data_IF_592169288316
#
_entry.id   IF_592169288316
#
_cell.length_a   1.000
_cell.length_b   1.000
_cell.length_c   1.000
_cell.angle_alpha   90.00
_cell.angle_beta   90.00
_cell.angle_gamma   90.00
#
_symmetry.space_group_name_H-M   'P 1'
#
loop_
_entity.id
_entity.type
_entity.pdbx_description
1 polymer ?
#
# COMPACT_ATOMS: atom_id res chain seq x y z
N UNK A 1 13.32 -33.94 9.88
CA UNK A 1 12.64 -33.70 8.05
C UNK A 1 12.88 -32.57 7.51
N UNK A 2 12.09 -31.63 8.29
CA UNK A 2 11.99 -30.20 7.31
C UNK A 2 13.92 -29.81 7.33
N UNK A 3 14.55 -29.98 8.94
CA UNK A 3 16.31 -29.06 9.00
C UNK A 3 16.47 -29.95 8.40
N UNK A 4 16.51 -31.07 7.89
CA UNK A 4 16.86 -32.12 6.76
C UNK A 4 17.15 -31.23 5.89
N UNK A 5 16.11 -31.43 4.89
CA UNK A 5 15.89 -30.99 3.82
C UNK A 5 16.43 -29.47 3.46
N UNK A 6 16.07 -28.38 4.47
CA UNK A 6 16.93 -27.35 4.69
C UNK A 6 17.74 -27.30 4.37
N UNK A 7 18.99 -27.96 5.05
CA UNK A 7 20.06 -28.15 5.03
C UNK A 7 20.61 -28.93 3.64
N UNK A 8 19.97 -29.64 3.27
CA UNK A 8 20.21 -30.24 1.81
C UNK A 8 20.35 -29.11 0.58
N UNK A 9 18.96 -28.59 0.54
CA UNK A 9 19.19 -27.51 -0.37
C UNK A 9 20.08 -25.99 -0.11
N UNK A 10 20.03 -25.51 1.06
CA UNK A 10 21.41 -25.02 1.36
C UNK A 10 22.53 -25.42 0.94
N UNK A 11 22.90 -26.83 1.20
CA UNK A 11 24.22 -27.46 0.23
C UNK A 11 24.46 -26.99 -0.87
N UNK A 12 23.31 -27.22 -2.17
CA UNK A 12 22.73 -27.15 -2.86
C UNK A 12 23.04 -25.76 -3.54
N UNK A 13 22.55 -24.66 -2.97
CA UNK A 13 22.45 -23.48 -2.97
C UNK A 13 24.14 -22.74 -3.17
N UNK A 14 24.62 -23.19 -2.29
CA UNK A 14 26.28 -22.80 -2.45
C UNK A 14 26.99 -23.69 -2.85
N UNK A 15 26.96 -24.56 -3.71
CA UNK A 15 27.31 -25.35 -4.41
C UNK A 15 27.21 -24.94 -5.85
N UNK A 16 25.99 -24.22 -6.14
CA UNK A 16 25.55 -23.99 -7.31
C UNK A 16 25.66 -22.09 -7.45
N UNK A 17 27.05 -21.75 -6.21
CA UNK A 17 26.75 -20.02 -5.95
C UNK A 17 25.88 -19.22 -6.54
N UNK A 18 24.45 -19.79 -5.55
CA UNK A 18 23.24 -18.66 -5.18
C UNK A 18 23.04 -18.34 -3.90
N UNK A 19 24.72 -18.30 -3.13
CA UNK A 19 24.71 -17.88 -1.69
C UNK A 19 26.23 -18.00 -1.63
N UNK A 20 26.62 -17.18 -0.48
CA UNK A 20 28.09 -17.29 -0.23
C UNK A 20 28.24 -17.99 0.93
N UNK A 21 29.28 -17.99 1.70
CA UNK A 21 29.60 -19.15 2.59
C UNK A 21 29.04 -18.11 4.17
N UNK A 22 28.34 -16.95 4.16
CA UNK A 22 28.57 -15.96 5.06
C UNK A 22 26.78 -16.15 5.36
N UNK A 23 26.18 -16.34 4.07
CA UNK A 23 24.42 -16.82 3.79
C UNK A 23 24.16 -17.66 4.34
N UNK A 24 25.36 -18.80 3.76
CA UNK A 24 24.98 -20.43 4.09
C UNK A 24 24.95 -20.87 5.94
N UNK A 25 26.16 -20.06 6.01
CA UNK A 25 25.99 -20.26 8.16
C UNK A 25 25.12 -19.40 8.30
N UNK A 26 24.40 -17.83 8.18
CA UNK A 26 23.24 -17.68 8.51
C UNK A 26 21.94 -18.00 8.51
N UNK A 27 21.55 -19.40 7.10
CA UNK A 27 20.62 -19.74 7.14
C UNK A 27 20.67 -20.92 7.79
N UNK A 28 21.98 -21.43 8.20
CA UNK A 28 21.87 -22.73 9.13
C UNK A 28 21.78 -22.35 10.56
N UNK A 29 22.06 -21.22 11.29
CA UNK A 29 21.98 -20.73 12.22
C UNK A 29 20.64 -20.54 12.59
N UNK A 30 19.43 -20.04 11.54
CA UNK A 30 18.54 -19.60 11.42
C UNK A 30 17.80 -21.49 11.89
N UNK A 31 17.94 -22.19 10.98
CA UNK A 31 17.60 -23.69 11.03
C UNK A 31 17.37 -24.41 12.24
N UNK A 32 18.78 -24.18 12.91
CA UNK A 32 19.15 -24.41 14.30
C UNK A 32 18.48 -23.78 15.74
N UNK A 33 17.72 -22.86 15.74
CA UNK A 33 16.98 -22.04 16.08
C UNK A 33 15.66 -22.53 16.91
N UNK A 34 15.93 -23.07 17.53
CA UNK A 34 14.08 -23.62 18.08
C UNK A 34 13.24 -22.98 18.39
N UNK A 35 13.37 -21.72 18.43
CA UNK A 35 11.73 -21.07 18.74
C UNK A 35 12.28 -19.40 17.76
N UNK A 36 12.03 -19.21 16.48
CA UNK A 36 11.92 -17.85 15.53
C UNK A 36 10.84 -16.93 16.56
N UNK A 37 11.45 -16.33 17.62
CA UNK A 37 10.24 -15.36 18.82
C UNK A 37 10.29 -13.90 18.11
N UNK A 38 9.23 -13.06 18.41
CA UNK A 38 9.56 -11.88 17.92
C UNK A 38 10.25 -11.20 17.76
N UNK A 39 10.62 -11.44 18.98
CA UNK A 39 12.84 -11.04 18.97
C UNK A 39 13.23 -10.65 17.58
N UNK A 40 13.13 -11.61 16.79
CA UNK A 40 13.86 -11.78 15.69
C UNK A 40 13.59 -10.87 15.21
N UNK A 41 11.89 -10.60 14.91
CA UNK A 41 11.68 -9.45 13.87
C UNK A 41 11.77 -7.78 13.95
N UNK A 42 12.04 -7.87 15.91
CA UNK A 42 12.09 -6.37 16.20
C UNK A 42 13.58 -6.26 16.00
N UNK A 43 14.87 -7.10 16.26
CA UNK A 43 15.94 -6.58 15.76
C UNK A 43 15.83 -6.50 14.18
N UNK A 44 15.44 -7.44 13.78
CA UNK A 44 15.84 -7.13 11.88
C UNK A 44 15.13 -6.28 10.98
N UNK A 45 14.79 -4.93 11.90
CA UNK A 45 14.41 -3.20 11.76
C UNK A 45 15.89 -2.97 11.45
N UNK A 46 16.35 -3.29 13.03
CA UNK A 46 17.89 -2.16 13.01
C UNK A 46 18.78 -2.92 12.27
N UNK A 47 18.69 -4.36 11.85
CA UNK A 47 19.79 -4.63 11.34
C UNK A 47 19.30 -4.88 9.58
N UNK A 48 18.46 -3.98 9.13
CA UNK A 48 18.37 -3.74 7.81
C UNK A 48 18.48 -2.75 7.19
N UNK A 49 18.78 -1.60 8.23
CA UNK A 49 19.25 -0.61 8.56
C UNK A 49 20.69 -0.35 8.34
N UNK A 50 21.30 -1.11 9.29
CA UNK A 50 22.38 -0.96 9.48
C UNK A 50 23.64 -2.34 8.80
N UNK A 51 22.87 -3.48 8.21
CA UNK A 51 23.55 -4.68 7.78
C UNK A 51 22.58 -4.95 6.71
N UNK A 52 22.68 -4.40 4.94
CA UNK A 52 22.34 -5.01 4.29
C UNK A 52 22.18 -6.10 3.57
N UNK A 53 23.76 -7.10 3.92
CA UNK A 53 23.96 -8.32 3.43
C UNK A 53 22.79 -9.08 4.52
N UNK A 54 22.74 -9.09 6.11
CA UNK A 54 21.53 -9.66 6.79
C UNK A 54 20.35 -9.38 6.13
N UNK A 55 20.08 -8.43 6.09
CA UNK A 55 18.50 -8.14 5.52
C UNK A 55 18.25 -8.74 4.57
N UNK A 56 19.15 -9.03 3.42
CA UNK A 56 19.01 -9.85 1.88
C UNK A 56 19.16 -11.24 2.31
N UNK A 57 19.84 -11.89 3.23
CA UNK A 57 20.09 -13.14 3.25
C UNK A 57 18.57 -13.59 3.94
N UNK A 58 18.39 -12.94 5.06
CA UNK A 58 17.14 -13.03 5.52
C UNK A 58 15.56 -12.93 4.77
N UNK A 59 15.43 -12.20 4.13
CA UNK A 59 15.27 -12.15 2.35
C UNK A 59 15.01 -13.87 1.50
N UNK A 60 16.30 -13.97 1.57
CA UNK A 60 16.66 -15.36 0.18
C UNK A 60 15.59 -16.35 1.46
N UNK A 61 16.42 -16.21 2.88
CA UNK A 61 15.69 -17.53 3.59
C UNK A 61 14.31 -17.49 3.76
N UNK A 62 13.53 -16.53 3.71
CA UNK A 62 11.94 -16.21 3.99
C UNK A 62 11.66 -16.91 2.62
N UNK A 63 12.19 -16.06 1.40
CA UNK A 63 11.77 -16.82 0.17
C UNK A 63 11.78 -18.08 0.00
N UNK A 64 13.00 -18.89 0.47
CA UNK A 64 12.57 -20.58 0.29
C UNK A 64 12.19 -20.98 0.95
N UNK A 65 11.97 -20.55 2.28
CA UNK A 65 10.53 -21.28 3.47
C UNK A 65 9.27 -20.80 2.79
N UNK A 66 9.33 -20.17 1.85
CA UNK A 66 7.93 -20.12 1.03
C UNK A 66 7.68 -21.01 -0.47
N UNK A 67 9.19 -21.69 -0.16
CA UNK A 67 9.24 -22.27 -1.56
C UNK A 67 9.73 -21.55 -2.86
N UNK A 68 9.74 -20.78 -2.67
CA UNK A 68 10.27 -19.41 -3.62
C UNK A 68 11.89 -19.24 -3.56
N UNK A 69 12.09 -19.54 -4.78
CA UNK A 69 13.50 -19.52 -5.41
C UNK A 69 13.57 -18.31 -6.04
N UNK A 70 14.66 -17.23 -6.04
CA UNK A 70 15.35 -16.38 -6.60
C UNK A 70 16.30 -16.57 -7.07
N UNK A 71 17.68 -16.02 -7.65
CA UNK A 71 19.22 -15.81 -7.86
C UNK A 71 19.22 -14.42 -6.96
N UNK A 72 20.18 -14.62 -5.85
CA UNK A 72 20.26 -13.68 -4.64
C UNK A 72 20.93 -12.64 -5.71
N UNK A 73 21.75 -12.25 -6.67
CA UNK A 73 21.10 -10.87 -7.72
C UNK A 73 20.18 -10.20 -7.82
N UNK A 74 19.18 -11.36 -8.16
CA UNK A 74 17.58 -10.57 -8.32
C UNK A 74 17.20 -9.94 -7.52
N UNK A 75 17.61 -10.59 -5.85
CA UNK A 75 17.38 -9.73 -4.52
C UNK A 75 17.64 -8.61 -4.37
N UNK A 76 19.31 -8.52 -4.46
CA UNK A 76 20.21 -7.61 -4.21
C UNK A 76 19.41 -6.34 -5.23
N UNK A 77 19.63 -6.48 -6.13
CA UNK A 77 18.90 -5.83 -7.47
C UNK A 77 17.62 -4.82 -7.08
N UNK A 78 16.76 -5.82 -7.04
CA UNK A 78 15.13 -5.28 -6.24
C UNK A 78 15.59 -4.82 -5.34
N UNK A 79 16.15 -5.21 -4.14
CA UNK A 79 16.55 -4.48 -2.84
C UNK A 79 17.35 -2.81 -3.23
N UNK A 80 18.39 -3.07 -4.31
CA UNK A 80 18.63 -1.63 -4.47
C UNK A 80 17.78 -0.53 -4.83
N UNK A 81 16.95 -0.99 -5.90
CA UNK A 81 16.15 -0.50 -6.68
C UNK A 81 15.00 0.39 -5.83
N UNK A 82 14.77 -0.47 -4.90
CA UNK A 82 14.11 0.34 -3.70
C UNK A 82 14.04 0.88 -3.13
N UNK A 83 15.46 1.40 -2.71
CA UNK A 83 16.12 2.28 -2.01
C UNK A 83 16.51 3.66 -2.90
N UNK A 84 16.22 3.56 -3.52
CA UNK A 84 16.02 4.46 -5.12
C UNK A 84 15.07 5.57 -4.59
N UNK A 85 13.92 4.98 -4.34
CA UNK A 85 12.65 5.69 -3.99
C UNK A 85 12.08 5.64 -5.34
N UNK A 86 12.65 5.31 -6.96
CA UNK A 86 12.35 5.77 -8.09
C UNK A 86 11.02 4.60 -8.60
N UNK A 87 10.30 4.60 -9.68
CA UNK A 87 9.46 4.01 -10.21
C UNK A 87 10.21 2.31 -10.91
N UNK A 88 9.61 1.46 -10.07
CA UNK A 88 11.04 0.22 -10.67
C UNK A 88 10.08 -0.57 -11.88
N UNK A 89 10.68 -0.44 -13.44
CA UNK A 89 10.21 -1.43 -14.10
C UNK A 89 10.33 -3.04 -13.86
N UNK A 90 9.65 -3.90 -13.93
CA UNK A 90 10.07 -5.73 -13.73
C UNK A 90 9.55 -5.80 -15.42
N UNK A 91 11.07 -5.96 -16.14
CA UNK A 91 10.58 -6.79 -18.00
C UNK A 91 10.75 -8.19 -17.62
N UNK A 92 10.09 -8.50 -18.20
CA UNK A 92 10.56 -10.39 -18.82
C UNK A 92 9.34 -11.15 -19.77
N UNK A 93 9.77 -12.36 -19.69
CA UNK A 93 8.70 -13.17 -20.40
C UNK A 93 7.40 -13.24 -19.05
N UNK A 94 6.02 -13.89 -19.60
CA UNK A 94 5.20 -13.91 -18.83
C UNK A 94 5.55 -15.51 -17.97
N UNK A 95 5.22 -15.33 -16.58
CA UNK A 95 5.36 -16.56 -15.93
C UNK A 95 6.60 -16.57 -15.27
N UNK A 96 7.74 -15.70 -15.43
CA UNK A 96 8.99 -15.79 -14.71
C UNK A 96 8.62 -14.90 -13.10
N UNK A 97 7.88 -15.00 -12.38
CA UNK A 97 7.66 -14.48 -11.45
C UNK A 97 7.80 -13.49 -11.14
N UNK A 98 7.81 -12.47 -11.83
CA UNK A 98 7.50 -11.16 -11.31
C UNK A 98 6.83 -10.14 -10.22
N UNK A 99 5.48 -10.57 -10.54
CA UNK A 99 4.25 -10.43 -9.28
C UNK A 99 4.63 -10.82 -8.03
N UNK A 100 5.40 -12.22 -8.14
CA UNK A 100 5.45 -12.88 -6.97
C UNK A 100 6.83 -12.53 -6.55
N UNK A 101 7.39 -11.98 -7.29
CA UNK A 101 8.98 -11.68 -6.39
C UNK A 101 8.30 -10.24 -5.57
N UNK A 102 7.22 -9.46 -6.19
CA UNK A 102 7.01 -8.27 -5.03
C UNK A 102 6.38 -8.59 -4.35
N UNK A 103 5.03 -9.73 -4.11
CA UNK A 103 4.86 -10.15 -3.08
C UNK A 103 5.42 -10.65 -1.77
N UNK A 104 6.45 -11.26 -2.58
CA UNK A 104 6.85 -12.31 -1.64
C UNK A 104 8.19 -11.29 -0.92
N UNK A 105 8.90 -10.66 -1.65
CA UNK A 105 9.85 -9.56 -0.91
C UNK A 105 8.54 -8.62 0.15
N UNK A 106 7.55 -7.99 -0.28
CA UNK A 106 7.04 -7.65 0.63
C UNK A 106 6.54 -8.09 2.26
N UNK A 107 6.31 -9.50 1.98
CA UNK A 107 5.92 -10.24 3.06
C UNK A 107 7.37 -9.98 3.51
N UNK A 108 8.51 -10.58 3.19
CA UNK A 108 9.65 -10.67 3.88
C UNK A 108 10.19 -9.53 4.66
N UNK A 109 9.89 -8.56 4.54
CA UNK A 109 10.27 -7.42 4.72
C UNK A 109 8.87 -7.15 5.76
N UNK A 110 7.59 -7.44 5.92
CA UNK A 110 6.71 -7.07 7.09
C UNK A 110 5.73 -6.20 6.23
N UNK A 111 5.59 -5.87 5.43
CA UNK A 111 5.53 -5.03 4.12
C UNK A 111 3.74 -5.29 3.57
N UNK A 112 3.57 -4.83 2.54
CA UNK A 112 2.31 -4.63 1.96
C UNK A 112 2.14 -4.70 0.90
N UNK A 113 2.03 -5.66 0.05
CA UNK A 113 1.75 -5.65 -1.80
C UNK A 113 0.61 -5.77 -2.06
N UNK A 114 -0.03 -4.53 -3.22
CA UNK A 114 -1.33 -4.62 -4.02
C UNK A 114 -1.01 -4.59 -5.26
N UNK A 115 -1.47 -5.69 -5.72
CA UNK A 115 -1.48 -6.22 -7.06
C UNK A 115 -2.48 -5.81 -7.63
N UNK A 116 -2.59 -4.95 -8.70
CA UNK A 116 -3.42 -4.39 -9.22
C UNK A 116 -3.63 -4.62 -11.02
N UNK A 117 -4.39 -4.77 -11.22
CA UNK A 117 -4.18 -5.91 -12.94
C UNK A 117 -4.55 -4.39 -13.53
N UNK A 118 -4.13 -4.36 -14.60
CA UNK A 118 -3.96 -2.91 -15.63
C UNK A 118 -5.27 -3.78 -16.68
N UNK A 119 -6.41 -3.03 -17.12
CA UNK A 119 -7.48 -3.62 -17.81
C UNK A 119 -6.90 -2.72 -19.53
N UNK A 120 -7.13 -3.90 -20.52
CA UNK A 120 -6.83 -3.24 -22.00
C UNK A 120 -7.98 -1.69 -22.13
N UNK A 121 -8.75 -1.71 -21.22
CA UNK A 121 -10.02 -0.70 -21.97
C UNK A 121 -9.57 0.59 -20.67
N UNK A 122 -8.55 1.14 -20.16
CA UNK A 122 -8.01 1.98 -19.42
C UNK A 122 -7.98 2.78 -20.96
N UNK A 123 -8.28 3.98 -20.35
CA UNK A 123 -7.86 5.00 -21.52
C UNK A 123 -7.66 6.63 -20.55
N UNK A 124 -7.59 6.70 -19.43
CA UNK A 124 -7.20 8.09 -18.80
C UNK A 124 -7.08 7.45 -17.49
N UNK A 125 -6.33 8.87 -16.41
CA UNK A 125 -5.93 8.84 -15.02
C UNK A 125 -7.11 8.41 -14.24
N UNK A 126 -8.24 8.86 -14.72
CA UNK A 126 -9.69 8.15 -13.95
C UNK A 126 -9.59 6.32 -13.69
N UNK A 127 -9.40 6.11 -14.81
CA UNK A 127 -9.32 4.27 -14.55
C UNK A 127 -8.37 3.98 -13.54
N UNK A 128 -7.33 4.60 -13.36
CA UNK A 128 -6.35 4.73 -12.49
C UNK A 128 -6.70 5.04 -10.19
N UNK A 129 -7.64 6.22 -10.71
CA UNK A 129 -7.56 7.03 -9.55
C UNK A 129 -8.81 6.53 -8.90
N UNK A 130 -9.75 6.69 -10.20
CA UNK A 130 -11.16 6.91 -9.58
C UNK A 130 -12.05 7.99 -10.01
N UNK A 131 -12.74 8.45 -9.98
CA UNK A 131 -13.85 9.74 -10.38
C UNK A 131 -14.74 10.15 -8.96
N UNK A 132 -15.13 11.49 -9.29
CA UNK A 132 -16.24 11.74 -8.85
C UNK A 132 -17.17 11.58 -9.42
N UNK A 133 -18.40 11.21 -8.68
CA UNK A 133 -19.39 10.79 -9.51
C UNK A 133 -20.92 12.08 -8.57
N UNK A 134 -21.34 12.93 -9.93
CA UNK A 134 -21.78 13.94 -9.12
C UNK A 134 -23.49 13.27 -8.93
N UNK A 135 -24.00 12.42 -9.54
CA UNK A 135 -25.14 11.76 -9.23
C UNK A 135 -25.29 11.58 -8.01
N UNK A 136 -24.34 10.73 -7.79
CA UNK A 136 -24.05 9.82 -6.22
C UNK A 136 -23.51 10.78 -5.23
N UNK A 137 -23.33 11.84 -5.39
CA UNK A 137 -21.99 12.93 -4.88
C UNK A 137 -21.36 12.15 -3.75
N UNK A 138 -20.19 11.45 -4.55
CA UNK A 138 -19.30 10.55 -4.09
C UNK A 138 -18.14 10.54 -4.91
N UNK A 139 -16.76 9.76 -3.82
CA UNK A 139 -16.16 9.63 -5.06
C UNK A 139 -15.91 8.15 -5.25
N UNK A 140 -15.38 7.57 -6.66
CA UNK A 140 -15.84 6.47 -6.91
C UNK A 140 -14.26 6.11 -6.92
N UNK A 141 -13.66 5.62 -5.61
CA UNK A 141 -12.24 5.08 -5.39
C UNK A 141 -11.37 3.77 -6.46
N UNK A 142 -10.78 3.59 -7.00
CA UNK A 142 -9.95 2.35 -7.23
C UNK A 142 -9.47 2.07 -6.22
N UNK A 143 -8.70 0.54 -6.42
CA UNK A 143 -7.96 -0.22 -5.89
C UNK A 143 -6.60 0.18 -5.76
N UNK A 144 -6.15 1.25 -6.80
CA UNK A 144 -4.81 1.63 -6.44
C UNK A 144 -4.80 2.99 -5.56
N UNK A 145 -5.90 3.72 -6.22
CA UNK A 145 -6.08 5.17 -4.94
C UNK A 145 -6.37 4.44 -3.41
N UNK A 146 -7.05 3.64 -3.68
CA UNK A 146 -7.08 2.87 -1.65
C UNK A 146 -5.91 2.37 -1.45
N UNK A 147 -5.61 1.72 -2.27
CA UNK A 147 -3.89 1.47 -1.56
C UNK A 147 -2.78 2.52 -1.10
N UNK A 148 -2.94 3.36 -2.25
CA UNK A 148 -2.42 4.79 -1.83
C UNK A 148 -3.13 5.45 -0.44
N UNK A 149 -3.75 5.84 -0.32
CA UNK A 149 -4.56 6.61 0.71
C UNK A 149 -4.46 5.49 2.37
N UNK A 150 -4.08 4.13 2.51
CA UNK A 150 -3.99 2.98 3.11
C UNK A 150 -2.01 3.18 3.50
N UNK A 151 -1.42 3.30 2.52
CA UNK A 151 0.06 3.83 2.58
C UNK A 151 0.54 4.69 3.38
N UNK A 152 -0.45 6.05 2.71
CA UNK A 152 -0.40 7.18 3.94
C UNK A 152 -0.69 7.84 5.01
N UNK A 153 -2.13 6.83 5.26
CA UNK A 153 -1.98 6.32 6.81
C UNK A 153 -1.84 5.61 7.85
N UNK A 154 -0.66 4.68 7.24
CA UNK A 154 0.23 3.61 7.63
C UNK A 154 1.90 3.78 7.46
N UNK A 155 2.48 5.23 7.62
CA UNK A 155 3.60 5.50 7.33
C UNK A 155 4.78 4.71 7.49
N UNK A 156 4.53 3.77 9.01
CA UNK A 156 5.83 2.94 9.14
C UNK A 156 5.89 1.56 8.82
N UNK A 157 4.49 1.30 7.86
CA UNK A 157 4.73 -0.09 6.68
C UNK A 157 4.75 0.35 5.78
N UNK A 158 5.61 -0.65 4.61
CA UNK A 158 6.08 -0.06 3.55
C UNK A 158 5.20 -0.73 2.68
N UNK A 159 5.10 -0.16 1.76
CA UNK A 159 3.83 -0.82 0.79
C UNK A 159 4.48 -0.45 -1.19
N UNK A 160 4.58 -1.66 -1.24
CA UNK A 160 4.35 -1.98 -2.67
C UNK A 160 3.28 -2.54 -3.67
N UNK A 161 2.90 -1.21 -4.47
CA UNK A 161 1.74 -0.80 -5.01
C UNK A 161 2.25 -1.62 -6.87
N UNK A 162 1.98 -2.80 -6.98
CA UNK A 162 2.24 -3.25 -8.53
C UNK A 162 1.26 -2.88 -9.13
N UNK A 163 1.65 -2.47 -10.71
CA UNK A 163 0.32 -2.25 -12.19
C UNK A 163 1.37 -3.58 -12.64
N UNK A 164 0.12 -4.18 -12.55
CA UNK A 164 0.65 -5.79 -13.59
C UNK A 164 0.23 -5.87 -14.61
N UNK A 165 0.80 -6.41 -15.62
CA UNK A 165 0.81 -5.92 -17.14
C UNK A 165 0.40 -4.62 -17.77
N UNK A 166 1.07 -3.74 -16.98
CA UNK A 166 0.92 -2.53 -17.64
C UNK A 166 0.97 -1.76 -18.84
N UNK A 167 1.33 -3.12 -19.98
CA UNK A 167 1.65 -2.88 -21.41
C UNK A 167 -0.01 -3.47 -22.01
N UNK A 168 -1.03 -3.58 -21.37
CA UNK A 168 -2.19 -4.29 -21.82
C UNK A 168 -2.98 -3.11 -22.19
N UNK A 169 -2.77 -1.82 -21.32
CA UNK A 169 -3.58 -0.28 -21.96
C UNK A 169 -2.45 0.78 -22.38
N UNK A 170 -2.34 1.63 -22.96
CA UNK A 170 -1.91 2.89 -23.52
C UNK A 170 -0.86 3.30 -21.91
N UNK A 171 -0.08 3.26 -21.64
CA UNK A 171 0.74 3.68 -20.60
C UNK A 171 0.44 4.86 -20.34
N UNK A 172 1.05 5.74 -21.32
CA UNK A 172 0.52 7.51 -21.30
C UNK A 172 -0.64 8.16 -21.09
N UNK A 173 -1.52 7.22 -21.02
CA UNK A 173 -2.91 8.04 -21.37
C UNK A 173 -3.25 7.79 -19.66
N UNK A 174 -3.09 6.83 -19.35
CA UNK A 174 -3.82 6.44 -17.73
C UNK A 174 -2.78 6.44 -16.53
N UNK A 175 -1.53 6.66 -17.06
CA UNK A 175 -0.13 7.18 -15.92
C UNK A 175 0.32 8.28 -16.24
N UNK A 176 0.14 9.30 -17.35
CA UNK A 176 1.08 10.53 -17.51
C UNK A 176 0.62 11.28 -16.08
N UNK A 177 -0.15 11.61 -15.15
CA UNK A 177 -0.03 11.81 -14.43
C UNK A 177 1.10 11.82 -13.66
N UNK A 178 1.17 10.84 -12.94
CA UNK A 178 2.42 10.32 -12.37
C UNK A 178 3.77 10.04 -12.76
N UNK A 179 3.54 9.94 -13.73
CA UNK A 179 4.89 10.37 -14.98
C UNK A 179 5.56 11.71 -14.59
N UNK A 180 4.85 12.97 -14.93
CA UNK A 180 5.21 14.54 -14.44
C UNK A 180 5.16 14.29 -12.99
N UNK A 181 4.72 13.69 -11.68
CA UNK A 181 4.82 13.63 -10.69
C UNK A 181 6.28 13.15 -10.00
N UNK A 182 6.65 12.30 -10.59
CA UNK A 182 7.93 11.53 -10.85
C UNK A 182 9.08 11.88 -11.44
N UNK A 183 8.74 13.34 -12.18
CA UNK A 183 9.55 14.34 -12.50
C UNK A 183 9.98 15.24 -11.27
N UNK A 184 8.67 15.71 -10.37
CA UNK A 184 9.04 16.68 -9.69
C UNK A 184 9.56 15.96 -7.77
N UNK A 185 11.24 15.68 -7.70
CA UNK A 185 11.41 14.85 -6.83
C UNK A 185 11.94 16.06 -5.94
N UNK A 186 11.43 17.14 -5.84
CA UNK A 186 12.42 18.38 -4.87
C UNK A 186 10.92 18.17 -3.79
N UNK A 187 9.77 18.05 -4.06
CA UNK A 187 8.73 18.25 -3.58
C UNK A 187 8.20 17.01 -3.09
N UNK A 188 7.02 17.24 -2.37
CA UNK A 188 5.84 15.67 -1.74
C UNK A 188 5.15 16.06 -3.12
N UNK A 189 4.75 15.14 -3.90
CA UNK A 189 3.78 15.34 -4.99
C UNK A 189 2.74 15.42 -4.75
N UNK A 190 1.74 16.32 -4.90
CA UNK A 190 0.60 16.08 -4.34
C UNK A 190 -0.71 15.74 -6.04
N UNK A 191 -1.53 14.90 -5.74
CA UNK A 191 -2.49 14.47 -6.44
C UNK A 191 -3.87 15.21 -6.41
N UNK A 192 -4.47 15.53 -6.86
CA UNK A 192 -5.58 16.48 -7.54
C UNK A 192 -6.47 15.45 -7.32
N UNK A 193 -7.60 15.41 -6.94
CA UNK A 193 -8.68 14.18 -7.06
C UNK A 193 -9.83 14.87 -7.22
N UNK A 194 -9.75 15.82 -6.99
CA UNK A 194 -11.19 16.69 -7.13
C UNK A 194 -10.88 18.17 -8.27
N UNK A 195 -11.53 18.73 -9.45
CA UNK A 195 -11.80 19.73 -9.78
C UNK A 195 -12.02 20.79 -8.94
N UNK A 196 -11.50 22.51 -9.49
CA UNK A 196 -12.08 23.52 -8.65
C UNK A 196 -13.31 23.22 -8.06
N UNK A 197 -14.37 23.55 -9.42
CA UNK A 197 -15.47 23.38 -9.35
C UNK A 197 -16.30 22.38 -8.46
N UNK A 198 -16.20 21.34 -8.38
CA UNK A 198 -16.12 19.83 -7.86
C UNK A 198 -16.17 20.00 -6.30
N UNK A 199 -14.57 21.05 -6.16
CA UNK A 199 -14.33 21.35 -4.19
C UNK A 199 -15.28 22.14 -4.16
N UNK A 200 -15.47 23.24 -4.42
CA UNK A 200 -16.31 24.42 -4.42
C UNK A 200 -18.15 23.75 -3.94
N UNK A 201 -18.23 23.06 -5.02
CA UNK A 201 -19.33 22.54 -4.75
C UNK A 201 -19.94 21.40 -3.55
N UNK A 202 -18.24 20.93 -3.30
CA UNK A 202 -18.50 20.12 -2.02
C UNK A 202 -18.32 21.09 -0.97
N UNK A 203 -17.75 22.21 -0.87
CA UNK A 203 -17.44 22.98 -0.10
C UNK A 203 -18.52 23.90 0.48
N UNK A 204 -19.65 23.98 -0.64
CA UNK A 204 -20.77 24.74 0.03
C UNK A 204 -21.89 23.81 0.68
N UNK A 205 -21.92 22.67 0.04
CA UNK A 205 -22.61 22.07 0.87
C UNK A 205 -22.29 21.33 2.09
N UNK A 206 -20.93 21.73 2.34
CA UNK A 206 -20.12 21.46 3.62
C UNK A 206 -20.38 22.70 4.77
N UNK A 207 -20.38 23.63 4.16
CA UNK A 207 -20.97 25.01 4.70
C UNK A 207 -22.05 24.95 5.06
N UNK A 208 -23.10 24.59 4.64
CA UNK A 208 -24.63 24.49 4.89
C UNK A 208 -24.68 23.53 5.89
N UNK A 209 -24.20 22.33 6.12
CA UNK A 209 -24.31 21.30 7.04
C UNK A 209 -23.39 21.84 8.00
N UNK A 210 -22.48 22.90 8.58
CA UNK A 210 -21.45 22.96 9.49
C UNK A 210 -22.64 24.77 10.23
N UNK A 211 -23.32 25.34 9.05
CA UNK A 211 -24.19 26.61 9.75
C UNK A 211 -25.18 25.64 10.44
N UNK A 212 -25.89 24.72 9.76
CA UNK A 212 -26.65 23.80 10.34
C UNK A 212 -26.22 23.27 11.79
N UNK A 213 -24.91 22.85 11.93
CA UNK A 213 -24.57 22.32 13.11
C UNK A 213 -24.12 23.15 13.89
N UNK A 214 -23.85 24.45 13.68
CA UNK A 214 -23.53 25.69 14.91
C UNK A 214 -25.26 25.84 15.53
N UNK A 215 -25.96 26.54 14.16
CA UNK A 215 -27.12 26.67 14.59
C UNK A 215 -28.15 25.52 15.62
N UNK A 216 -27.54 24.52 15.40
CA UNK A 216 -28.26 23.47 16.59
C UNK A 216 -27.20 23.20 17.91
N UNK A 217 -26.09 23.51 17.80
CA UNK A 217 -25.61 23.74 18.92
C UNK A 217 -25.89 24.60 19.73
N UNK A 218 -26.24 25.96 19.64
CA UNK A 218 -26.92 27.27 19.99
C UNK A 218 -27.91 26.80 20.62
N UNK A 219 -28.74 26.03 20.03
CA UNK A 219 -29.85 25.25 20.32
C UNK A 219 -29.84 23.71 21.64
N UNK A 220 -28.48 23.45 21.44
CA UNK A 220 -28.36 22.40 22.17
C UNK A 220 -27.50 22.76 23.93
N UNK A 221 -26.52 24.19 23.62
CA UNK A 221 -25.71 24.67 24.21
C UNK A 221 -26.68 25.04 26.01
N UNK A 222 -27.92 25.53 25.44
CA UNK A 222 -28.52 25.46 26.26
C UNK A 222 -29.12 24.10 27.38
N UNK A 223 -28.59 23.07 26.98
CA UNK A 223 -28.97 21.74 27.34
C UNK A 223 -27.69 21.05 27.97
N UNK A 224 -26.37 21.53 27.94
CA UNK A 224 -25.39 20.79 28.69
C UNK A 224 -24.36 19.43 27.67
N UNK A 225 -25.30 19.72 26.06
CA UNK A 225 -24.61 18.23 25.59
C UNK A 225 -23.62 18.83 24.58
N UNK A 226 -22.31 18.34 25.00
CA UNK A 226 -21.03 18.67 24.43
C UNK A 226 -20.01 17.48 23.60
N UNK A 227 -21.08 16.32 23.57
CA UNK A 227 -21.40 15.62 22.63
C UNK A 227 -21.67 15.29 21.11
N UNK A 228 -20.58 15.20 20.09
CA UNK A 228 -20.79 14.93 19.07
C UNK A 228 -21.42 13.51 18.53
N UNK A 229 -21.25 12.55 19.11
CA UNK A 229 -22.75 11.67 18.82
C UNK A 229 -24.22 11.59 19.16
N UNK A 230 -24.50 12.66 20.47
CA UNK A 230 -25.33 13.20 20.58
C UNK A 230 -25.97 13.86 19.70
N UNK A 231 -25.08 14.73 18.88
CA UNK A 231 -25.48 15.75 17.90
C UNK A 231 -25.72 14.79 16.82
N UNK A 232 -25.09 13.87 16.52
CA UNK A 232 -25.89 13.31 15.39
C UNK A 232 -26.99 12.17 15.34
N UNK A 233 -27.75 12.68 17.09
CA UNK A 233 -28.80 11.59 16.98
C UNK A 233 -30.00 12.56 16.78
N UNK A 234 -29.61 13.93 16.92
CA UNK A 234 -30.80 14.88 16.26
C UNK A 234 -30.76 14.31 14.82
N UNK A 235 -32.36 14.89 14.33
CA UNK A 235 -32.90 13.82 12.82
C UNK A 235 -32.57 14.91 12.11
N UNK A 236 -32.52 16.52 12.11
CA UNK A 236 -32.67 17.15 11.08
C UNK A 236 -31.27 17.25 10.94
N UNK A 237 -30.07 17.08 11.76
CA UNK A 237 -28.24 16.97 11.21
C UNK A 237 -28.58 15.48 10.52
N UNK A 238 -28.95 14.89 10.85
CA UNK A 238 -28.64 13.20 10.80
C UNK A 238 -29.32 13.07 9.19
N UNK A 239 -30.42 13.90 8.85
CA UNK A 239 -31.06 13.52 7.39
C UNK A 239 -29.89 14.47 6.22
N UNK A 240 -29.55 15.39 6.72
CA UNK A 240 -29.06 16.52 6.21
C UNK A 240 -27.43 16.09 6.13
N UNK A 241 -26.96 15.20 6.72
CA UNK A 241 -25.67 14.83 6.79
C UNK A 241 -25.43 13.57 6.08
N UNK A 242 -26.80 12.53 6.04
CA UNK A 242 -26.83 11.56 5.30
C UNK A 242 -27.41 11.71 3.96
N UNK A 243 -27.81 12.74 3.63
CA UNK A 243 -28.29 13.57 2.16
C UNK A 243 -26.49 14.04 1.83
N UNK A 244 -25.80 14.56 2.63
CA UNK A 244 -24.48 15.24 1.71
C UNK A 244 -23.46 14.75 1.60
N UNK A 245 -23.13 13.51 2.67
CA UNK A 245 -22.45 12.04 2.18
C UNK A 245 -22.44 10.83 1.84
N UNK A 246 -23.98 11.16 1.09
CA UNK A 246 -23.96 10.11 0.75
C UNK A 246 -24.71 8.51 1.24
N UNK A 247 -24.55 8.31 2.45
CA UNK A 247 -25.01 7.57 3.46
C UNK A 247 -26.26 6.96 3.66
N UNK A 248 -26.41 5.80 3.29
CA UNK A 248 -27.91 4.97 3.31
C UNK A 248 -28.87 4.82 4.33
N UNK A 249 -27.55 5.05 5.32
CA UNK A 249 -28.50 4.79 7.08
C UNK A 249 -27.78 5.78 7.90
N UNK A 250 -28.45 5.60 9.44
CA UNK A 250 -27.92 6.28 10.92
C UNK A 250 -26.64 5.71 10.97
N UNK A 251 -26.49 3.93 10.68
CA UNK A 251 -25.33 3.47 11.53
C UNK A 251 -23.90 3.64 10.57
N UNK A 252 -24.09 3.93 8.87
CA UNK A 252 -23.42 3.80 8.19
C UNK A 252 -22.34 5.38 8.62
N UNK A 253 -23.09 5.98 9.09
CA UNK A 253 -22.61 7.58 9.33
C UNK A 253 -21.49 7.42 11.00
N UNK A 254 -21.61 6.67 11.94
CA UNK A 254 -21.03 6.05 13.20
C UNK A 254 -20.03 5.33 13.06
N UNK A 255 -19.73 4.81 12.06
CA UNK A 255 -18.89 3.44 11.51
C UNK A 255 -17.74 3.99 10.56
#
# INVERSE_FOLDING_TARGET
>A
KLREFVKVHVDRLLELEFIDEEDYNDVLMINNQENLTDEFFLNFKEDFESNKQKAISHIQAYLFNQNVIYPRYIIEDFFAMIQTNDLIILAGESGSGKTNLVKSFANAIGGKAFIIPVKPNWTSAEDLLGYYNPLEKKYLSTPFLEALIEAQNNPTIPYFICLDEMNLARVEYYFADFLSLLEERNEIPEIKLYSEDETSHILSELKNVLELIETTKEKYQKKNIINFIKLLQDEEINKELTRVFGFSDKDSLIK
#
